data_IF_964740026030
#
_entry.id   IF_964740026030
#
_cell.length_a   1.000
_cell.length_b   1.000
_cell.length_c   1.000
_cell.angle_alpha   90.00
_cell.angle_beta   90.00
_cell.angle_gamma   90.00
#
_symmetry.space_group_name_H-M   'P 1'
#
loop_
_entity.id
_entity.type
_entity.pdbx_description
1 polymer ?
#
# COMPACT_ATOMS: atom_id res chain seq x y z
N UNK A 1 44.53 13.75 -56.32
CA UNK A 1 44.27 14.37 -55.23
C UNK A 1 43.04 14.35 -54.37
N UNK A 2 42.78 13.75 -53.33
CA UNK A 2 41.76 14.16 -52.27
C UNK A 2 40.34 12.99 -52.54
N UNK A 3 39.94 12.24 -52.33
CA UNK A 3 38.66 11.65 -52.00
C UNK A 3 38.21 12.01 -51.15
N UNK A 4 36.38 12.07 -51.06
CA UNK A 4 35.35 12.24 -50.51
C UNK A 4 33.91 12.10 -50.29
N UNK A 5 33.88 10.87 -49.78
CA UNK A 5 32.45 9.93 -50.09
C UNK A 5 31.43 10.95 -48.75
N UNK A 6 30.40 11.84 -49.27
CA UNK A 6 29.25 12.41 -48.00
C UNK A 6 28.75 10.87 -47.52
N UNK A 7 29.11 10.61 -46.47
CA UNK A 7 28.07 9.55 -45.60
C UNK A 7 27.24 10.54 -44.56
N UNK A 8 25.67 9.81 -44.74
CA UNK A 8 24.66 10.13 -44.16
C UNK A 8 24.91 10.01 -42.19
N UNK A 9 24.44 11.33 -42.24
CA UNK A 9 24.16 11.45 -40.46
C UNK A 9 22.82 11.56 -40.22
N UNK A 10 22.27 10.10 -40.67
CA UNK A 10 20.50 10.01 -40.19
C UNK A 10 20.46 10.28 -38.50
N UNK A 11 20.35 11.01 -37.57
CA UNK A 11 19.74 11.44 -36.20
C UNK A 11 19.19 10.14 -35.82
N UNK A 12 19.83 9.33 -34.96
CA UNK A 12 19.08 8.46 -34.20
C UNK A 12 18.44 8.96 -33.39
N UNK A 13 17.41 8.81 -33.43
CA UNK A 13 16.35 9.17 -32.54
C UNK A 13 16.35 7.85 -31.06
N UNK A 14 17.28 8.10 -30.21
CA UNK A 14 17.33 7.04 -29.38
C UNK A 14 16.06 7.09 -28.19
N UNK A 15 15.19 6.58 -28.89
CA UNK A 15 13.91 5.95 -27.97
C UNK A 15 14.22 5.43 -26.65
N UNK A 16 13.38 5.87 -25.50
CA UNK A 16 13.73 5.03 -24.20
C UNK A 16 13.61 4.18 -24.20
N UNK A 17 14.48 3.40 -23.39
CA UNK A 17 14.32 1.54 -23.31
C UNK A 17 12.56 1.77 -22.81
N UNK A 18 11.90 0.73 -23.83
CA UNK A 18 11.09 0.01 -23.83
C UNK A 18 11.31 -1.07 -22.29
N UNK A 19 10.55 -0.50 -21.29
CA UNK A 19 10.59 -1.39 -19.84
C UNK A 19 9.78 -2.45 -20.70
N UNK A 20 10.07 -3.88 -20.20
CA UNK A 20 8.77 -5.13 -21.28
C UNK A 20 7.92 -4.87 -19.93
N UNK A 21 6.89 -4.23 -20.84
CA UNK A 21 5.93 -4.57 -19.46
C UNK A 21 5.01 -6.51 -19.80
N UNK A 22 5.12 -7.38 -19.12
CA UNK A 22 4.95 -8.10 -18.78
C UNK A 22 3.27 -8.17 -18.73
N UNK A 23 2.23 -8.89 -19.25
CA UNK A 23 0.44 -9.39 -18.67
C UNK A 23 0.56 -10.49 -17.88
N UNK A 24 0.30 -10.80 -17.23
CA UNK A 24 0.19 -11.89 -16.56
C UNK A 24 -1.07 -12.22 -16.11
N UNK A 25 -2.10 -13.21 -16.11
CA UNK A 25 -3.37 -13.53 -16.23
C UNK A 25 -3.04 -14.51 -14.36
N UNK A 26 -4.12 -14.30 -14.00
CA UNK A 26 -4.50 -14.79 -12.72
C UNK A 26 -5.33 -15.45 -12.33
N UNK A 27 -5.56 -16.81 -12.19
CA UNK A 27 -6.66 -17.47 -12.11
C UNK A 27 -6.82 -17.42 -10.28
N UNK A 28 -7.73 -16.91 -10.13
CA UNK A 28 -8.41 -17.07 -8.60
C UNK A 28 -9.78 -17.27 -7.97
N UNK A 29 -10.57 -18.17 -7.64
CA UNK A 29 -11.73 -18.38 -6.79
C UNK A 29 -12.62 -18.28 -8.33
N UNK A 30 -12.21 -19.44 -9.31
CA UNK A 30 -12.85 -19.23 -10.24
C UNK A 30 -12.77 -18.41 -11.67
N UNK A 31 -12.43 -17.08 -11.20
CA UNK A 31 -12.15 -16.38 -11.82
C UNK A 31 -11.18 -15.88 -12.97
N UNK A 32 -10.38 -14.98 -13.45
CA UNK A 32 -9.77 -14.54 -14.13
C UNK A 32 -9.46 -13.21 -14.04
N UNK A 33 -8.00 -12.55 -13.82
CA UNK A 33 -7.87 -11.33 -13.50
C UNK A 33 -6.46 -11.06 -14.15
N UNK A 34 -6.38 -10.05 -15.02
CA UNK A 34 -5.30 -9.73 -16.06
C UNK A 34 -4.45 -8.29 -15.22
N UNK A 35 -3.06 -8.35 -14.45
CA UNK A 35 -2.44 -7.99 -14.19
C UNK A 35 -1.27 -7.39 -15.18
N UNK A 36 -1.08 -6.22 -15.25
CA UNK A 36 0.08 -5.57 -16.16
C UNK A 36 1.33 -5.02 -15.31
N UNK A 37 2.62 -5.58 -15.28
CA UNK A 37 3.88 -5.22 -14.43
C UNK A 37 4.95 -5.09 -15.41
N UNK A 38 6.26 -4.45 -14.93
CA UNK A 38 7.43 -4.54 -15.36
C UNK A 38 8.23 -5.36 -14.78
N UNK A 39 9.18 -6.07 -15.55
CA UNK A 39 10.74 -6.64 -15.38
C UNK A 39 11.12 -6.52 -14.10
N UNK A 40 10.95 -4.96 -13.76
CA UNK A 40 11.69 -4.22 -12.51
C UNK A 40 11.10 -4.19 -11.79
N UNK A 41 9.70 -4.74 -11.50
CA UNK A 41 8.82 -4.64 -10.62
C UNK A 41 9.04 -5.75 -9.72
N UNK A 42 9.12 -5.88 -8.44
CA UNK A 42 8.59 -7.30 -7.75
C UNK A 42 8.29 -7.67 -7.41
N UNK A 43 8.57 -9.44 -7.11
CA UNK A 43 7.05 -10.35 -6.95
C UNK A 43 6.04 -9.36 -5.89
N UNK A 44 6.46 -8.80 -4.65
CA UNK A 44 5.55 -8.07 -3.88
C UNK A 44 5.08 -6.64 -4.55
N UNK A 45 4.98 -6.07 -5.70
CA UNK A 45 4.49 -5.76 -6.22
C UNK A 45 3.44 -6.32 -7.13
N UNK A 46 3.58 -7.29 -8.21
CA UNK A 46 2.73 -8.36 -8.68
C UNK A 46 1.56 -8.42 -7.88
N UNK A 47 2.28 -8.98 -6.21
CA UNK A 47 1.22 -9.43 -5.25
C UNK A 47 0.23 -8.15 -5.25
N UNK A 48 0.56 -7.10 -5.15
CA UNK A 48 0.00 -5.52 -4.94
C UNK A 48 -0.90 -5.62 -5.80
N UNK A 49 -1.05 -5.55 -7.19
CA UNK A 49 -1.33 -5.59 -8.21
C UNK A 49 -2.46 -6.61 -8.23
N UNK A 50 -2.20 -7.69 -8.02
CA UNK A 50 -3.08 -9.00 -7.97
C UNK A 50 -4.67 -8.42 -6.44
N UNK A 51 -3.99 -7.81 -5.45
CA UNK A 51 -4.79 -7.55 -4.04
C UNK A 51 -5.70 -6.39 -4.65
N UNK A 52 -5.25 -5.18 -5.60
CA UNK A 52 -6.08 -4.24 -6.34
C UNK A 52 -7.11 -5.01 -7.01
N UNK A 53 -6.79 -5.86 -7.84
CA UNK A 53 -7.88 -6.71 -8.57
C UNK A 53 -8.75 -7.81 -7.93
N UNK A 54 -8.89 -7.61 -6.37
CA UNK A 54 -8.73 -9.06 -5.72
C UNK A 54 -9.24 -9.44 -4.60
N UNK A 55 -8.62 -7.73 -3.54
CA UNK A 55 -8.80 -7.61 -2.68
C UNK A 55 -8.36 -8.65 -1.50
N UNK A 56 -7.55 -9.68 -1.77
CA UNK A 56 -6.68 -10.88 -1.23
C UNK A 56 -5.43 -10.17 -0.83
N UNK A 57 -4.90 -9.95 0.41
CA UNK A 57 -3.62 -9.01 0.85
C UNK A 57 -2.45 -10.12 0.64
N UNK A 58 -1.03 -9.03 0.01
CA UNK A 58 -0.26 -9.54 -0.16
C UNK A 58 0.28 -11.23 0.35
N UNK A 59 0.16 -10.76 1.58
CA UNK A 59 0.98 -11.55 2.64
C UNK A 59 -0.12 -13.20 2.80
N UNK A 60 -1.34 -12.90 2.18
CA UNK A 60 -2.54 -14.06 2.03
C UNK A 60 -2.26 -15.11 0.33
N UNK A 61 -1.51 -14.30 -0.52
CA UNK A 61 -1.82 -14.70 -1.51
C UNK A 61 -0.10 -15.63 -1.49
N UNK A 62 -1.02 -16.75 -2.44
CA UNK A 62 0.23 -17.97 -3.14
C UNK A 62 -0.03 -18.08 -4.07
N UNK A 63 0.96 -17.39 -4.87
CA UNK A 63 1.11 -17.72 -6.40
C UNK A 63 1.84 -19.02 -6.36
N UNK A 64 1.11 -19.61 -7.51
CA UNK A 64 1.51 -21.38 -8.30
C UNK A 64 1.64 -21.28 -9.66
N UNK A 65 2.86 -21.13 -10.08
CA UNK A 65 3.23 -21.42 -11.49
C UNK A 65 4.15 -22.48 -11.70
N UNK A 66 4.20 -23.81 -12.28
CA UNK A 66 4.61 -25.00 -11.92
C UNK A 66 6.60 -24.74 -12.41
N UNK A 67 6.57 -23.57 -13.32
CA UNK A 67 7.73 -23.38 -13.98
C UNK A 67 9.07 -22.65 -13.50
N UNK A 68 8.48 -22.14 -12.63
CA UNK A 68 9.31 -21.12 -11.00
C UNK A 68 9.29 -21.95 -9.94
N UNK A 69 8.75 -22.71 -9.75
CA UNK A 69 8.63 -22.97 -7.88
C UNK A 69 8.71 -21.97 -6.66
N UNK A 70 9.11 -22.47 -5.74
CA UNK A 70 9.05 -21.13 -4.88
C UNK A 70 9.35 -19.68 -4.85
N UNK A 71 9.76 -19.28 -6.52
CA UNK A 71 10.61 -18.17 -5.98
C UNK A 71 9.81 -16.92 -6.39
N UNK A 72 8.27 -17.61 -6.38
CA UNK A 72 7.12 -16.82 -6.34
C UNK A 72 6.60 -16.12 -4.52
N UNK A 73 7.04 -16.83 -3.63
CA UNK A 73 7.28 -17.02 -2.32
C UNK A 73 7.94 -15.22 -2.12
N UNK A 74 9.29 -15.42 -2.60
CA UNK A 74 10.14 -14.14 -2.22
C UNK A 74 9.83 -12.77 -2.74
N UNK A 75 9.19 -12.12 -1.75
CA UNK A 75 8.36 -10.52 -2.09
C UNK A 75 9.68 -9.74 -2.43
N UNK A 76 10.63 -9.99 -2.38
CA UNK A 76 11.98 -8.95 -2.60
C UNK A 76 12.83 -9.14 -4.15
N UNK A 77 12.16 -10.30 -4.97
CA UNK A 77 12.71 -10.99 -5.96
C UNK A 77 12.38 -10.45 -7.23
N UNK A 78 13.01 -9.68 -8.08
CA UNK A 78 12.62 -8.47 -9.16
C UNK A 78 12.01 -10.11 -10.17
N UNK A 79 10.75 -9.60 -11.12
CA UNK A 79 9.66 -10.22 -12.15
C UNK A 79 11.24 -10.62 -12.86
N UNK A 80 12.36 -9.97 -13.82
CA UNK A 80 13.29 -10.02 -14.44
C UNK A 80 13.52 -11.16 -14.30
N UNK A 81 14.48 -11.39 -13.07
CA UNK A 81 14.89 -12.41 -12.10
C UNK A 81 14.24 -13.56 -12.48
N UNK A 82 12.63 -13.94 -12.93
CA UNK A 82 12.16 -15.24 -13.27
C UNK A 82 11.80 -15.28 -14.15
N UNK A 83 11.97 -16.43 -14.91
CA UNK A 83 11.97 -17.08 -15.97
C UNK A 83 10.08 -16.75 -16.47
N UNK A 84 9.69 -15.61 -16.50
CA UNK A 84 8.19 -15.58 -16.21
C UNK A 84 8.37 -15.33 -18.32
N UNK A 85 6.97 -15.90 -18.86
CA UNK A 85 6.82 -15.60 -20.40
C UNK A 85 5.96 -14.38 -20.29
N UNK A 86 6.18 -13.72 -21.01
CA UNK A 86 5.48 -12.21 -21.59
C UNK A 86 3.67 -12.36 -21.28
N UNK A 87 3.14 -14.08 -21.54
CA UNK A 87 1.48 -13.90 -21.69
C UNK A 87 1.62 -15.57 -20.44
N UNK A 88 1.87 -14.95 -19.43
CA UNK A 88 1.73 -16.41 -18.07
C UNK A 88 0.64 -16.78 -17.91
N UNK A 89 -0.27 -17.57 -17.73
CA UNK A 89 -1.46 -17.25 -16.68
C UNK A 89 -0.84 -18.70 -15.34
N UNK A 90 -1.07 -18.03 -14.15
CA UNK A 90 -0.89 -18.51 -13.02
C UNK A 90 -2.07 -18.98 -12.11
N UNK A 91 -2.31 -19.74 -11.10
CA UNK A 91 -3.10 -19.79 -10.23
C UNK A 91 -2.95 -19.20 -8.92
N UNK A 92 -3.77 -18.46 -8.58
CA UNK A 92 -3.79 -17.90 -7.20
C UNK A 92 -4.24 -18.37 -5.94
N UNK A 93 -3.76 -18.99 -4.72
CA UNK A 93 -4.76 -19.74 -3.93
C UNK A 93 -4.66 -18.54 -2.62
N UNK A 94 -5.63 -17.92 -1.99
CA UNK A 94 -5.59 -16.41 -0.92
C UNK A 94 -6.98 -16.64 -0.98
N UNK A 95 -7.52 -15.90 0.38
CA UNK A 95 -8.58 -15.45 1.09
C UNK A 95 -8.50 -14.13 1.39
N UNK A 96 -9.92 -13.36 0.92
CA UNK A 96 -10.15 -11.99 0.96
C UNK A 96 -10.43 -12.16 2.86
N UNK A 97 -10.06 -10.51 3.02
CA UNK A 97 -10.38 -10.53 4.81
C UNK A 97 -11.18 -10.55 5.38
N UNK A 98 -12.01 -10.04 3.86
CA UNK A 98 -13.57 -9.71 4.06
C UNK A 98 -14.58 -11.21 4.73
N UNK A 99 -13.84 -12.47 4.22
CA UNK A 99 -14.01 -13.53 4.32
C UNK A 99 -13.93 -14.21 5.93
N UNK A 100 -13.05 -13.99 5.91
CA UNK A 100 -11.81 -14.27 7.08
C UNK A 100 -13.24 -13.71 8.48
N UNK A 101 -13.52 -14.52 8.88
CA UNK A 101 -14.67 -14.49 10.17
C UNK A 101 -13.93 -13.92 11.62
N UNK A 102 -12.66 -14.81 11.97
CA UNK A 102 -11.71 -14.99 12.79
C UNK A 102 -10.89 -14.00 13.24
N UNK A 103 -10.43 -13.05 13.90
CA UNK A 103 -9.95 -11.80 13.64
C UNK A 103 -8.20 -12.28 13.88
N UNK A 104 -7.47 -12.22 13.15
CA UNK A 104 -6.14 -12.29 12.61
C UNK A 104 -5.37 -12.27 13.10
N UNK A 105 -5.09 -13.36 14.47
CA UNK A 105 -4.05 -13.30 15.58
C UNK A 105 -2.54 -13.26 15.30
N UNK A 106 -2.47 -13.49 13.70
CA UNK A 106 -0.91 -12.91 12.74
C UNK A 106 -1.30 -11.60 12.29
N UNK A 107 -0.63 -10.92 13.31
CA UNK A 107 -0.34 -9.47 13.41
C UNK A 107 0.43 -9.21 12.66
N UNK A 108 1.55 -8.42 11.88
CA UNK A 108 2.32 -7.64 11.23
C UNK A 108 3.26 -7.69 12.11
N UNK A 109 4.88 -8.16 12.07
CA UNK A 109 5.77 -7.78 12.76
C UNK A 109 6.06 -6.71 13.82
N UNK A 110 6.24 -5.94 14.92
CA UNK A 110 6.16 -5.10 14.95
C UNK A 110 7.62 -4.63 14.77
N UNK A 111 7.33 -3.72 13.66
CA UNK A 111 8.63 -2.98 12.87
C UNK A 111 8.61 -2.06 13.91
N UNK A 112 9.86 -1.51 14.31
CA UNK A 112 10.26 -0.58 14.75
C UNK A 112 10.75 0.77 13.24
N UNK A 113 10.27 1.29 13.16
CA UNK A 113 10.12 2.57 11.74
C UNK A 113 11.16 3.35 11.88
N UNK A 114 11.45 3.94 13.01
CA UNK A 114 12.11 4.88 13.50
C UNK A 114 13.61 4.81 13.57
N UNK A 115 14.08 3.69 12.85
CA UNK A 115 15.88 3.10 12.75
C UNK A 115 15.89 4.13 10.84
N UNK A 116 14.95 4.56 10.10
CA UNK A 116 15.29 5.16 8.73
C UNK A 116 16.06 5.94 9.04
N UNK A 117 16.88 6.65 8.53
CA UNK A 117 17.86 7.95 8.33
C UNK A 117 17.44 8.89 7.67
N UNK A 118 17.43 10.33 7.55
CA UNK A 118 16.94 11.21 7.28
C UNK A 118 17.44 11.52 5.36
N UNK A 119 18.36 10.90 5.18
CA UNK A 119 18.53 10.68 3.93
C UNK A 119 18.04 9.90 3.03
N UNK A 120 18.50 8.69 3.37
CA UNK A 120 17.30 7.53 3.22
C UNK A 120 15.89 7.73 3.35
N UNK A 121 15.38 8.46 3.90
CA UNK A 121 13.72 8.88 3.99
C UNK A 121 13.78 9.64 2.24
N UNK A 122 14.42 10.18 2.28
CA UNK A 122 14.91 11.64 0.79
C UNK A 122 14.67 10.96 -0.10
N UNK A 123 15.85 9.69 0.07
CA UNK A 123 16.19 9.09 -1.50
C UNK A 123 14.79 8.44 -1.46
N UNK A 124 14.03 7.96 -0.82
CA UNK A 124 13.32 7.00 -1.62
C UNK A 124 11.85 7.88 -1.64
N UNK A 125 11.68 8.86 -1.13
CA UNK A 125 10.48 9.74 -1.42
C UNK A 125 10.77 10.35 -2.47
N UNK A 126 11.66 10.85 -3.55
CA UNK A 126 12.58 10.72 -4.70
C UNK A 126 12.90 10.25 -6.05
N UNK A 127 12.87 8.85 -5.22
CA UNK A 127 13.06 8.15 -6.30
C UNK A 127 11.54 8.33 -7.30
N UNK A 128 11.83 8.01 -8.52
CA UNK A 128 10.57 8.54 -10.10
C UNK A 128 9.73 7.33 -9.93
N UNK A 129 10.49 5.71 -9.42
CA UNK A 129 9.08 5.00 -9.89
C UNK A 129 8.50 5.02 -8.35
N UNK A 130 8.68 5.81 -6.92
CA UNK A 130 7.88 5.58 -5.71
C UNK A 130 6.87 6.94 -6.58
N UNK A 131 7.40 7.92 -7.01
CA UNK A 131 6.72 8.64 -7.58
C UNK A 131 5.68 8.63 -8.39
N UNK A 132 5.53 7.69 -9.69
CA UNK A 132 4.77 6.63 -10.06
C UNK A 132 3.81 6.53 -9.43
N UNK A 133 4.34 5.14 -8.81
CA UNK A 133 3.57 4.78 -7.68
C UNK A 133 2.56 5.50 -7.30
N UNK A 134 2.94 6.26 -6.42
CA UNK A 134 2.07 7.29 -5.60
C UNK A 134 0.77 8.19 -6.22
N UNK A 135 1.12 8.98 -7.91
CA UNK A 135 0.39 9.49 -8.74
C UNK A 135 -0.56 7.87 -9.25
N UNK A 136 -0.22 6.56 -9.71
CA UNK A 136 -1.13 5.79 -9.94
C UNK A 136 -2.00 5.70 -8.57
N UNK A 137 -1.46 5.85 -7.24
CA UNK A 137 -2.57 5.51 -6.33
C UNK A 137 -3.79 6.39 -6.17
N UNK A 138 -3.14 8.32 -6.36
CA UNK A 138 -3.86 9.28 -6.58
C UNK A 138 -5.07 8.71 -7.37
N UNK A 139 -4.72 8.36 -8.50
CA UNK A 139 -5.79 8.46 -9.41
C UNK A 139 -6.67 7.28 -9.30
N UNK A 140 -6.17 6.14 -8.11
CA UNK A 140 -6.98 5.17 -8.31
C UNK A 140 -8.11 5.05 -6.52
N UNK A 141 -7.18 5.53 -5.64
CA UNK A 141 -7.96 5.14 -4.79
C UNK A 141 -8.55 6.79 -4.30
N UNK A 142 -9.68 6.71 -4.55
CA UNK A 142 -10.64 7.87 -3.94
C UNK A 142 -10.93 7.65 -2.33
N UNK A 143 -10.61 8.36 -1.37
CA UNK A 143 -10.85 8.94 -0.11
C UNK A 143 -12.21 9.46 0.06
N UNK A 144 -13.10 8.49 0.96
CA UNK A 144 -14.63 8.82 1.46
C UNK A 144 -14.53 9.41 2.61
N UNK A 145 -15.32 10.71 2.29
CA UNK A 145 -15.09 11.57 3.84
C UNK A 145 -16.61 11.32 4.18
N UNK A 146 -16.39 10.80 5.66
CA UNK A 146 -17.46 10.86 6.65
C UNK A 146 -17.43 12.06 7.35
N UNK A 147 -16.98 12.67 7.53
CA UNK A 147 -16.91 14.58 7.63
C UNK A 147 -16.22 15.57 7.05
N UNK A 148 -16.48 16.81 6.89
CA UNK A 148 -15.47 17.22 5.69
C UNK A 148 -14.44 17.97 6.90
N UNK A 149 -13.46 18.46 6.10
CA UNK A 149 -12.39 19.02 6.71
C UNK A 149 -12.69 20.54 7.12
N UNK A 150 -12.63 20.96 8.32
CA UNK A 150 -12.48 22.11 8.85
C UNK A 150 -11.97 23.15 8.47
N UNK A 151 -11.99 24.53 8.14
CA UNK A 151 -11.30 26.05 7.62
C UNK A 151 -10.03 26.08 9.21
N UNK A 152 -9.16 26.00 8.57
CA UNK A 152 -8.05 26.25 9.35
C UNK A 152 -7.39 25.54 9.92
N UNK A 153 -8.12 24.29 9.99
CA UNK A 153 -7.37 23.23 10.84
C UNK A 153 -6.66 21.90 9.95
N UNK A 154 -5.44 21.76 10.94
CA UNK A 154 -4.72 21.19 10.49
C UNK A 154 -4.92 19.63 10.62
N UNK A 155 -4.19 18.70 9.56
CA UNK A 155 -4.62 17.22 9.69
C UNK A 155 -3.72 16.25 10.87
N UNK A 156 -4.23 15.21 11.53
CA UNK A 156 -3.56 14.57 12.19
C UNK A 156 -3.62 13.22 11.62
N UNK A 157 -3.30 12.45 11.18
CA UNK A 157 -3.04 11.05 10.71
C UNK A 157 -3.09 10.05 11.66
N UNK A 158 -3.84 9.13 12.05
CA UNK A 158 -3.38 8.17 13.09
C UNK A 158 -3.43 6.94 12.35
N UNK A 159 -2.52 5.65 12.59
CA UNK A 159 -2.57 4.70 12.95
C UNK A 159 -3.38 4.03 14.11
N UNK A 160 -3.88 2.49 13.79
CA UNK A 160 -4.78 2.00 14.75
C UNK A 160 -3.91 0.86 15.47
N UNK A 161 -3.20 -0.21 14.85
CA UNK A 161 -2.73 -1.09 16.11
C UNK A 161 -1.59 -0.45 16.73
N UNK A 162 -1.34 -0.47 17.99
CA UNK A 162 -0.78 -0.30 18.90
C UNK A 162 -0.21 1.32 18.79
N UNK A 163 -1.05 1.82 18.07
CA UNK A 163 -1.45 3.10 18.35
C UNK A 163 -2.58 3.86 18.97
N UNK A 164 -3.70 3.22 18.98
CA UNK A 164 -4.70 3.58 19.15
C UNK A 164 -5.22 2.38 20.47
N UNK A 165 -5.03 1.12 20.46
CA UNK A 165 -5.54 -0.10 20.58
C UNK A 165 -4.31 -1.67 20.87
N UNK A 166 -4.11 -2.50 21.72
CA UNK A 166 -3.60 -3.16 22.01
C UNK A 166 -4.26 -4.51 21.00
N UNK A 167 -3.59 -4.86 19.73
CA UNK A 167 -4.76 -6.09 18.97
C UNK A 167 -4.05 -7.40 18.84
N UNK A 168 -3.02 -7.35 20.21
CA UNK A 168 -2.24 -9.06 20.43
C UNK A 168 -3.23 -9.15 21.64
N UNK A 169 -2.95 -8.69 22.79
CA UNK A 169 -3.85 -9.67 23.82
C UNK A 169 -4.98 -10.02 22.90
N UNK A 170 -5.45 -10.74 24.12
CA UNK A 170 -6.72 -11.21 24.45
C UNK A 170 -7.45 -10.70 25.34
N UNK A 171 -8.95 -10.46 24.93
CA UNK A 171 -10.08 -9.91 25.54
C UNK A 171 -11.46 -9.80 25.51
N UNK A 172 -12.03 -10.23 26.21
CA UNK A 172 -13.83 -10.30 26.27
C UNK A 172 -14.31 -9.10 26.05
N UNK A 173 -13.54 -7.56 26.17
CA UNK A 173 -14.62 -6.53 25.56
C UNK A 173 -13.09 -5.76 25.03
N UNK A 174 -13.66 -5.64 23.90
CA UNK A 174 -12.47 -4.41 22.73
C UNK A 174 -12.58 -3.04 23.69
N UNK A 175 -12.74 -2.47 24.32
CA UNK A 175 -12.48 -1.41 25.75
C UNK A 175 -11.35 -1.72 26.20
N UNK A 176 -11.20 -3.11 26.88
CA UNK A 176 -10.16 -3.75 27.45
C UNK A 176 -8.84 -3.49 26.99
N UNK A 177 -8.52 -3.48 25.21
CA UNK A 177 -7.99 -3.04 25.03
C UNK A 177 -7.33 -1.72 23.82
N UNK A 178 -8.60 -0.87 24.58
CA UNK A 178 -8.33 0.76 24.08
C UNK A 178 -7.13 0.86 24.96
N UNK A 179 -6.27 1.66 24.00
CA UNK A 179 -5.44 2.61 24.76
C UNK A 179 -5.74 3.74 26.03
N UNK A 180 -5.28 3.67 26.79
CA UNK A 180 -5.78 4.69 27.98
C UNK A 180 -5.85 6.19 27.44
N UNK A 181 -6.40 7.20 27.75
CA UNK A 181 -7.22 8.24 27.49
C UNK A 181 -7.23 8.10 26.05
N UNK A 182 -7.76 7.68 25.06
CA UNK A 182 -7.58 7.36 23.39
C UNK A 182 -8.76 8.73 23.15
N UNK A 183 -10.25 8.55 24.66
CA UNK A 183 -11.07 9.67 23.35
C UNK A 183 -10.63 11.14 24.48
N UNK A 184 -9.84 11.13 25.35
CA UNK A 184 -9.38 12.51 25.90
C UNK A 184 -8.80 12.96 24.94
N UNK A 185 -7.78 12.38 24.61
CA UNK A 185 -6.97 12.54 23.18
C UNK A 185 -6.98 12.91 21.77
N UNK A 186 -8.21 12.23 21.45
CA UNK A 186 -8.84 12.52 20.17
C UNK A 186 -9.92 13.72 20.47
N UNK A 187 -10.39 13.90 21.50
CA UNK A 187 -11.05 14.79 21.66
C UNK A 187 -10.20 16.59 21.74
N UNK A 188 -9.08 16.34 22.16
CA UNK A 188 -7.98 17.27 22.51
C UNK A 188 -7.51 17.67 21.60
N UNK A 189 -6.89 16.54 20.81
CA UNK A 189 -6.39 16.94 19.25
C UNK A 189 -7.03 17.75 18.17
N UNK A 190 -8.60 16.82 18.53
CA UNK A 190 -9.70 17.12 17.18
C UNK A 190 -9.71 19.22 17.23
N UNK A 191 -9.57 19.96 18.45
CA UNK A 191 -9.92 21.11 19.41
C UNK A 191 -8.51 21.66 17.73
N UNK A 192 -7.90 21.38 17.76
CA UNK A 192 -6.68 22.29 16.19
C UNK A 192 -6.50 21.22 14.97
N UNK A 193 -6.92 19.74 15.06
CA UNK A 193 -6.54 18.97 13.89
C UNK A 193 -7.85 18.38 13.04
N UNK A 194 -8.31 18.00 12.19
CA UNK A 194 -9.09 17.20 11.13
C UNK A 194 -8.49 15.60 11.93
N UNK A 195 -8.76 14.62 11.46
CA UNK A 195 -8.73 13.50 12.30
C UNK A 195 -8.91 12.82 11.16
N UNK A 196 -7.89 11.86 10.12
CA UNK A 196 -7.82 10.82 9.51
C UNK A 196 -7.02 9.32 10.29
N UNK A 197 -7.80 7.99 10.09
CA UNK A 197 -7.34 7.62 10.76
C UNK A 197 -6.88 5.99 9.03
N UNK A 198 -5.50 6.14 9.37
CA UNK A 198 -5.25 5.19 8.52
C UNK A 198 -4.06 3.88 8.75
N UNK A 199 -5.03 2.20 8.51
CA UNK A 199 -4.43 1.09 8.78
C UNK A 199 -3.67 0.40 8.18
N UNK A 200 -2.81 -0.14 7.66
CA UNK A 200 -2.77 -1.29 7.01
C UNK A 200 -3.27 -2.91 6.76
N UNK A 201 -4.87 -2.65 7.37
CA UNK A 201 -5.59 -3.76 7.44
C UNK A 201 -6.68 -3.38 6.57
N UNK A 202 -7.47 -4.36 6.55
CA UNK A 202 -8.83 -3.97 5.48
C UNK A 202 -9.84 -3.02 5.94
N UNK A 203 -10.62 -2.13 5.02
CA UNK A 203 -11.65 -1.42 5.36
C UNK A 203 -12.70 -1.76 6.53
N UNK A 204 -13.14 -3.11 6.58
CA UNK A 204 -14.13 -3.74 7.21
C UNK A 204 -13.24 -3.93 8.44
N UNK A 205 -12.31 -4.54 8.56
CA UNK A 205 -11.32 -4.27 9.97
C UNK A 205 -10.97 -3.15 10.45
N UNK A 206 -11.02 -1.76 9.59
CA UNK A 206 -10.69 -0.27 10.19
C UNK A 206 -12.43 -0.16 10.70
N UNK A 207 -13.17 -0.18 10.08
CA UNK A 207 -14.51 0.24 10.55
C UNK A 207 -14.98 -0.08 11.86
N UNK A 208 -14.56 -2.18 11.85
CA UNK A 208 -15.31 -2.66 12.81
C UNK A 208 -14.12 -1.85 14.01
N UNK A 209 -12.91 -1.92 14.37
CA UNK A 209 -12.23 -1.97 15.48
C UNK A 209 -12.62 -0.31 15.45
N UNK A 210 -12.48 0.78 14.97
CA UNK A 210 -13.15 1.78 15.29
C UNK A 210 -14.48 2.43 15.91
N UNK A 211 -15.50 0.92 15.10
CA UNK A 211 -16.83 1.29 16.11
C UNK A 211 -16.67 0.77 17.31
N UNK A 212 -16.41 -0.81 17.48
CA UNK A 212 -15.95 -1.18 18.71
C UNK A 212 -15.88 -0.21 19.68
N UNK A 213 -14.21 0.71 19.28
CA UNK A 213 -13.85 1.62 20.43
C UNK A 213 -14.37 2.84 20.46
N UNK A 214 -15.63 2.94 19.98
CA UNK A 214 -16.41 4.27 20.05
C UNK A 214 -16.00 5.51 19.49
N UNK A 215 -14.83 5.18 18.38
CA UNK A 215 -14.00 6.01 18.00
C UNK A 215 -15.30 7.25 16.75
N UNK A 216 -15.93 5.96 16.10
CA UNK A 216 -16.31 6.37 14.69
C UNK A 216 -17.95 7.49 15.46
N UNK A 217 -18.35 7.48 16.67
CA UNK A 217 -19.37 7.41 17.27
C UNK A 217 -20.00 8.41 18.34
N UNK A 218 -18.62 9.17 18.93
CA UNK A 218 -18.25 10.01 19.72
C UNK A 218 -18.69 11.27 19.71
N UNK A 219 -19.56 11.92 20.27
CA UNK A 219 -20.04 13.57 20.24
C UNK A 219 -18.85 14.18 20.42
N UNK A 220 -17.89 14.04 20.61
CA UNK A 220 -17.16 14.74 21.40
C UNK A 220 -15.64 15.90 19.93
N UNK A 221 -15.62 14.16 19.10
CA UNK A 221 -14.66 15.11 17.96
C UNK A 221 -15.61 13.79 16.95
N UNK A 222 -14.97 14.19 15.54
CA UNK A 222 -15.36 13.74 14.31
C UNK A 222 -14.07 13.45 13.79
N UNK A 223 -14.09 11.98 13.25
CA UNK A 223 -13.18 11.38 12.37
C UNK A 223 -13.48 11.57 10.30
N UNK A 224 -12.63 12.79 10.00
CA UNK A 224 -12.65 13.25 8.43
C UNK A 224 -13.08 11.64 7.34
N UNK A 225 -11.85 10.90 7.81
CA UNK A 225 -12.11 9.83 6.32
C UNK A 225 -11.32 8.63 7.09
N UNK A 226 -11.21 7.54 6.83
CA UNK A 226 -10.53 6.01 7.04
C UNK A 226 -9.97 5.88 5.72
N UNK A 227 -8.84 5.50 6.00
CA UNK A 227 -7.65 4.88 4.78
C UNK A 227 -7.66 3.38 5.16
N UNK A 228 -7.48 2.66 4.65
CA UNK A 228 -6.85 1.22 4.44
C UNK A 228 -5.55 1.09 3.88
N UNK A 229 -5.22 -0.24 3.88
CA UNK A 229 -4.10 -0.98 3.04
C UNK A 229 -3.95 -0.82 1.42
N UNK A 230 -5.27 -0.23 0.82
CA UNK A 230 -5.72 -0.36 -0.65
C UNK A 230 -4.80 1.39 -0.71
N UNK A 231 -4.73 2.46 -0.10
CA UNK A 231 -3.96 3.39 0.32
C UNK A 231 -2.68 3.39 0.67
N UNK A 232 -2.31 2.29 0.51
CA UNK A 232 -0.47 2.25 0.48
C UNK A 232 0.16 1.96 -0.56
N UNK A 233 1.23 2.29 -0.49
CA UNK A 233 2.15 2.25 -1.56
C UNK A 233 3.87 1.00 -1.27
N UNK A 234 4.21 -0.18 -1.81
CA UNK A 234 5.33 -0.95 -1.93
C UNK A 234 6.56 0.11 -2.06
N UNK A 235 7.32 0.31 -1.98
CA UNK A 235 8.69 1.34 -1.83
C UNK A 235 9.77 0.56 -1.48
N UNK A 236 11.37 0.43 -2.34
CA UNK A 236 12.43 -0.30 -1.88
C UNK A 236 13.40 1.26 -1.20
N UNK A 237 13.85 0.37 0.08
CA UNK A 237 14.89 1.08 0.60
C UNK A 237 16.37 0.10 0.49
N UNK A 238 17.31 0.91 0.61
CA UNK A 238 18.87 0.14 0.21
C UNK A 238 19.19 -0.31 1.99
N UNK A 239 18.74 -0.20 2.64
CA UNK A 239 18.83 -0.72 3.81
C UNK A 239 17.94 -1.86 5.00
N UNK A 240 16.32 -1.49 4.44
CA UNK A 240 15.46 -2.32 4.62
C UNK A 240 14.49 -3.41 3.49
N UNK A 241 15.19 -3.26 2.53
CA UNK A 241 14.93 -3.84 1.39
C UNK A 241 13.15 -3.34 1.15
N UNK A 242 12.80 -4.39 0.89
CA UNK A 242 11.16 -3.83 0.46
C UNK A 242 9.77 -3.64 0.92
N UNK A 243 9.44 -2.56 1.35
CA UNK A 243 8.17 -2.07 2.29
C UNK A 243 7.24 -1.27 2.30
N UNK A 244 5.95 -1.78 2.74
CA UNK A 244 4.65 -0.83 2.15
C UNK A 244 4.89 0.30 3.34
N UNK A 245 4.85 1.57 2.68
CA UNK A 245 4.40 2.78 3.12
C UNK A 245 2.62 3.30 2.94
N UNK A 246 2.39 5.08 3.86
CA UNK A 246 1.31 4.93 4.07
C UNK A 246 1.92 6.47 3.34
N UNK A 247 1.92 6.60 2.06
CA UNK A 247 2.11 8.01 1.43
C UNK A 247 1.16 9.00 1.70
N UNK A 248 1.10 10.26 2.96
CA UNK A 248 0.77 11.46 3.07
C UNK A 248 0.46 12.12 1.91
N UNK A 249 1.30 12.01 0.95
CA UNK A 249 1.10 12.46 -0.25
C UNK A 249 -0.22 12.40 -1.19
N UNK A 250 -0.57 10.89 -0.89
CA UNK A 250 -2.18 11.01 -1.47
C UNK A 250 -3.14 11.99 -0.54
N UNK A 251 -2.97 12.31 0.30
CA UNK A 251 -3.87 12.77 1.05
C UNK A 251 -3.79 14.26 0.09
N UNK A 252 -2.82 14.70 0.56
CA UNK A 252 -2.38 15.80 -0.17
C UNK A 252 -2.52 16.59 -1.38
N UNK A 253 -2.62 15.72 -2.46
CA UNK A 253 -3.09 16.02 -3.11
C UNK A 253 -4.51 15.81 -3.14
N UNK A 254 -5.27 14.91 -2.54
CA UNK A 254 -6.87 15.14 -2.82
C UNK A 254 -7.56 16.27 -2.07
N UNK A 255 -6.61 16.93 -0.95
CA UNK A 255 -6.83 17.82 -0.10
C UNK A 255 -5.81 18.92 0.39
N UNK A 256 -5.12 20.09 -0.76
CA UNK A 256 -3.96 20.86 -0.65
C UNK A 256 -4.41 21.49 0.24
N UNK A 257 -5.64 22.26 1.02
CA UNK A 257 -5.82 22.81 2.02
C UNK A 257 -5.24 22.01 3.67
N UNK A 258 -5.34 20.90 3.33
CA UNK A 258 -4.73 20.34 4.88
C UNK A 258 -3.11 20.19 4.79
#
# INVERSE_FOLDING_TARGET
>A
MASGTSSSASAVAVSPLTEEELTLTVKWSGKEYTVRVCGDDTVGELKRRICEATNVLPKRQKLLYPKVGSKLADDSLLLSQIPLKAAVKMTMIGTVEDDIIVDPVESPEIVDDFELGQDEVVDIKDKDVNKQKLRRRIEQYKIELRNPCREGKKLLVLDIDYTLFDHRSPAENPLELMRPYLHEFLSAVYAEYDIMIWSATSMKWVELKMGQLGVLNNPNYKITALLDHLAMITVQSDTRGVFDCKPLGLIWANFPEV
#
